data_IF_354155327199
#
_entry.id   IF_354155327199
#
_cell.length_a   1.000
_cell.length_b   1.000
_cell.length_c   1.000
_cell.angle_alpha   90.00
_cell.angle_beta   90.00
_cell.angle_gamma   90.00
#
_symmetry.space_group_name_H-M   'P 1'
#
loop_
_entity.id
_entity.type
_entity.pdbx_description
1 polymer ?
#
# COMPACT_ATOMS: atom_id res chain seq x y z
N UNK A 1 3.75 -20.01 13.76
CA UNK A 1 2.42 -19.46 13.34
C UNK A 1 2.16 -20.82 12.32
N UNK A 2 0.50 -20.49 11.89
CA UNK A 2 0.18 -21.40 11.13
C UNK A 2 0.14 -21.50 9.83
N UNK A 3 0.62 -19.65 8.91
CA UNK A 3 1.18 -19.88 7.98
C UNK A 3 2.52 -19.26 7.70
N UNK A 4 3.55 -18.96 6.80
CA UNK A 4 4.52 -18.58 6.46
C UNK A 4 4.01 -17.92 5.02
N UNK A 5 4.29 -15.94 5.04
CA UNK A 5 4.40 -15.72 3.69
C UNK A 5 5.76 -16.00 2.62
N UNK A 6 6.18 -16.70 3.02
CA UNK A 6 7.57 -16.84 2.14
C UNK A 6 7.87 -18.24 1.30
N UNK A 7 8.50 -18.27 0.19
CA UNK A 7 8.42 -18.89 -0.64
C UNK A 7 10.17 -18.96 -1.09
N UNK A 8 10.40 -20.23 -1.16
CA UNK A 8 11.95 -20.74 -2.06
C UNK A 8 12.19 -21.04 -2.97
N UNK A 9 13.00 -20.05 -4.34
CA UNK A 9 13.37 -20.46 -5.01
C UNK A 9 15.09 -21.34 -4.83
N UNK A 10 14.30 -22.57 -5.54
CA UNK A 10 15.48 -23.78 -5.46
C UNK A 10 16.51 -24.22 -6.11
N UNK A 11 17.70 -23.02 -5.89
CA UNK A 11 18.83 -22.79 -6.10
C UNK A 11 19.92 -22.81 -5.29
N UNK A 12 21.02 -23.07 -5.74
CA UNK A 12 22.40 -22.21 -4.94
C UNK A 12 22.97 -20.77 -5.48
N UNK A 13 23.21 -19.76 -4.71
CA UNK A 13 22.51 -19.98 -3.34
C UNK A 13 21.40 -19.50 -3.51
N UNK A 14 20.50 -19.64 -2.28
CA UNK A 14 19.08 -19.48 -1.99
C UNK A 14 18.19 -18.18 -2.50
N UNK A 15 17.31 -18.07 -3.11
CA UNK A 15 16.43 -16.82 -3.18
C UNK A 15 14.85 -17.36 -2.65
N UNK A 16 14.90 -15.60 -2.11
CA UNK A 16 13.20 -15.98 -1.38
C UNK A 16 12.55 -15.46 -2.15
N UNK A 17 10.90 -15.25 -1.98
CA UNK A 17 10.12 -14.30 -1.86
C UNK A 17 9.25 -14.00 -0.81
N UNK A 18 9.21 -12.73 -0.44
CA UNK A 18 8.47 -13.09 0.83
C UNK A 18 7.11 -11.81 0.78
N UNK A 19 6.19 -12.60 1.50
CA UNK A 19 5.00 -11.38 1.30
C UNK A 19 4.87 -10.66 2.32
N UNK A 20 4.70 -8.98 1.96
CA UNK A 20 4.30 -8.28 3.41
C UNK A 20 3.15 -7.31 3.00
N UNK A 21 2.73 -6.94 4.18
CA UNK A 21 1.58 -5.89 3.59
C UNK A 21 1.89 -4.47 4.12
N UNK A 22 1.14 -3.78 3.53
CA UNK A 22 1.64 -1.75 3.82
C UNK A 22 0.51 -1.17 5.56
N UNK A 23 1.57 -1.85 6.44
CA UNK A 23 0.95 -1.71 7.85
C UNK A 23 2.07 -1.36 8.76
N UNK A 24 2.34 -0.66 9.77
CA UNK A 24 3.25 -0.39 10.65
C UNK A 24 3.79 -2.08 11.21
N UNK A 25 4.95 -1.73 10.79
CA UNK A 25 5.86 -3.47 11.11
C UNK A 25 5.78 -3.94 12.56
N UNK A 26 5.87 -3.13 13.65
CA UNK A 26 5.59 -3.57 14.87
C UNK A 26 4.33 -4.14 15.23
N UNK A 27 3.16 -4.16 14.15
CA UNK A 27 1.84 -4.64 14.27
C UNK A 27 1.89 -6.59 13.61
N UNK A 28 3.21 -6.67 13.16
CA UNK A 28 3.30 -7.88 12.41
C UNK A 28 4.37 -8.11 12.21
N UNK A 29 5.58 -7.85 13.13
CA UNK A 29 6.68 -8.33 13.35
C UNK A 29 7.05 -8.99 14.04
N UNK A 30 6.35 -9.66 14.99
CA UNK A 30 6.35 -10.47 16.31
C UNK A 30 6.06 -11.56 15.83
N UNK A 31 4.86 -11.58 14.78
CA UNK A 31 4.16 -12.53 14.27
C UNK A 31 5.06 -13.41 12.69
N UNK A 32 5.73 -12.68 12.45
CA UNK A 32 6.82 -13.00 11.33
C UNK A 32 7.82 -14.28 11.63
N UNK A 33 7.20 -15.49 11.46
CA UNK A 33 7.96 -16.47 11.58
C UNK A 33 10.05 -16.27 11.61
N UNK A 34 10.60 -16.77 12.41
CA UNK A 34 12.22 -16.39 12.78
C UNK A 34 12.75 -17.23 11.36
N UNK A 35 12.22 -18.15 10.81
CA UNK A 35 13.14 -18.54 9.86
C UNK A 35 12.80 -17.79 8.19
N UNK A 36 11.76 -16.54 8.38
CA UNK A 36 11.48 -15.89 7.11
C UNK A 36 12.66 -14.65 7.58
N UNK A 37 12.54 -14.35 9.17
CA UNK A 37 13.91 -13.03 9.12
C UNK A 37 15.30 -13.76 9.32
N UNK A 38 15.37 -15.16 9.19
CA UNK A 38 16.88 -15.97 9.08
C UNK A 38 17.18 -16.05 7.40
N UNK A 39 16.15 -16.03 6.58
CA UNK A 39 15.94 -15.97 4.91
C UNK A 39 16.12 -14.33 4.43
N UNK A 40 16.15 -13.46 5.08
CA UNK A 40 16.23 -11.86 5.53
C UNK A 40 17.87 -11.72 5.54
N UNK A 41 18.21 -12.26 6.76
CA UNK A 41 19.43 -11.98 7.10
C UNK A 41 20.58 -12.63 6.69
N UNK A 42 20.55 -13.65 6.17
CA UNK A 42 21.39 -14.86 5.53
C UNK A 42 21.43 -14.48 3.96
N UNK A 43 20.43 -13.45 3.64
CA UNK A 43 20.67 -13.08 2.06
C UNK A 43 21.08 -11.72 1.47
N UNK A 44 22.14 -11.56 0.78
CA UNK A 44 23.76 -10.77 0.35
C UNK A 44 22.41 -9.61 -0.06
N UNK A 45 21.09 -9.47 -1.17
CA UNK A 45 20.49 -8.78 -1.40
C UNK A 45 19.15 -8.63 -1.26
N UNK A 46 18.68 -7.63 -0.82
CA UNK A 46 17.03 -7.29 -0.65
C UNK A 46 16.03 -6.17 -1.33
N UNK A 47 15.53 -6.88 -2.57
CA UNK A 47 15.07 -6.39 -3.21
C UNK A 47 13.67 -6.37 -3.41
N UNK A 48 13.01 -4.87 -2.75
CA UNK A 48 11.48 -4.41 -2.93
C UNK A 48 11.18 -4.29 -4.18
N UNK A 49 9.65 -3.31 -4.18
CA UNK A 49 8.79 -3.17 -5.12
C UNK A 49 9.56 -1.69 -5.71
N UNK A 50 9.30 -1.03 -4.87
CA UNK A 50 10.04 0.44 -4.76
C UNK A 50 11.39 0.61 -4.28
N UNK A 51 11.97 1.47 -4.49
CA UNK A 51 13.26 2.09 -3.58
C UNK A 51 12.47 2.95 -2.69
N UNK A 52 11.86 2.94 -1.73
CA UNK A 52 11.22 4.02 -0.58
C UNK A 52 12.53 4.59 0.34
N UNK A 53 13.64 4.13 0.23
CA UNK A 53 14.92 4.46 0.87
C UNK A 53 15.35 5.89 0.42
N UNK A 54 15.76 5.87 -1.52
CA UNK A 54 15.62 6.91 -2.08
C UNK A 54 14.91 8.20 -2.14
N UNK A 55 15.43 9.08 -1.52
CA UNK A 55 14.48 10.46 -1.94
C UNK A 55 14.11 10.76 -3.71
N UNK A 56 14.32 10.68 -4.42
CA UNK A 56 13.93 10.84 -6.26
C UNK A 56 12.75 9.55 -6.35
N UNK A 57 12.61 8.64 -5.54
CA UNK A 57 11.25 7.58 -5.46
C UNK A 57 10.47 8.45 -5.03
N UNK A 58 10.65 8.80 -3.77
CA UNK A 58 9.67 9.59 -3.15
C UNK A 58 9.36 11.21 -3.42
N UNK A 59 9.99 11.58 -3.75
CA UNK A 59 9.94 13.05 -4.39
C UNK A 59 8.92 12.79 -6.15
N UNK A 60 9.33 11.69 -7.09
CA UNK A 60 8.29 10.97 -7.93
C UNK A 60 7.04 10.94 -7.51
N UNK A 61 7.01 9.77 -6.70
CA UNK A 61 5.59 9.31 -5.82
C UNK A 61 4.57 10.61 -5.52
N UNK A 62 5.20 11.46 -4.74
CA UNK A 62 4.64 12.31 -4.34
C UNK A 62 4.08 13.62 -5.54
N UNK A 63 4.73 13.58 -6.31
CA UNK A 63 4.85 14.37 -7.70
C UNK A 63 3.43 13.92 -8.36
N UNK A 64 3.74 12.55 -8.62
CA UNK A 64 2.43 11.61 -9.28
C UNK A 64 1.06 12.49 -8.53
N UNK A 65 1.07 12.67 -7.38
CA UNK A 65 -0.24 12.34 -6.59
C UNK A 65 -1.70 13.83 -6.71
N UNK A 66 -0.10 14.36 -7.39
CA UNK A 66 -1.29 16.34 -7.51
C UNK A 66 -1.29 16.52 -9.02
N UNK A 67 -2.52 17.00 -8.86
CA UNK A 67 -2.92 18.07 -10.13
C UNK A 67 -1.45 18.23 -11.10
N UNK A 68 -1.72 18.00 -12.12
CA UNK A 68 -0.23 18.77 -13.36
C UNK A 68 -0.65 20.24 -13.07
N UNK A 69 0.54 20.54 -13.32
CA UNK A 69 0.47 22.44 -13.79
C UNK A 69 1.36 22.77 -14.92
N UNK A 70 0.24 23.28 -16.22
CA UNK A 70 0.65 23.65 -17.32
C UNK A 70 0.08 24.71 -17.72
N UNK A 71 -0.10 24.66 -19.21
CA UNK A 71 -0.68 25.72 -19.92
C UNK A 71 -2.38 25.94 -20.41
N UNK A 72 -2.88 24.90 -19.90
CA UNK A 72 -3.83 23.88 -19.84
C UNK A 72 -4.62 24.17 -18.60
N UNK A 73 -3.62 24.11 -17.41
CA UNK A 73 -4.50 23.66 -16.16
C UNK A 73 -3.57 24.88 -15.50
N UNK A 74 -4.64 25.81 -15.38
CA UNK A 74 -4.42 27.25 -14.30
C UNK A 74 -3.72 26.81 -13.09
N UNK A 75 -2.95 27.87 -12.65
CA UNK A 75 -2.72 27.99 -10.65
C UNK A 75 -4.26 27.88 -9.79
N UNK A 76 -5.00 27.93 -10.73
CA UNK A 76 -6.28 28.15 -10.16
C UNK A 76 -6.88 26.61 -10.41
N UNK A 77 -6.36 25.92 -10.57
CA UNK A 77 -7.03 24.34 -11.01
C UNK A 77 -6.85 23.24 -9.65
N UNK A 78 -8.22 23.61 -9.04
CA UNK A 78 -7.78 22.51 -7.62
C UNK A 78 -9.37 21.83 -7.77
N UNK A 79 -8.87 20.83 -7.02
CA UNK A 79 -10.34 19.80 -6.20
C UNK A 79 -11.16 20.68 -6.60
N UNK A 80 -11.85 21.45 -6.40
CA UNK A 80 -13.39 21.99 -5.82
C UNK A 80 -13.71 22.20 -7.61
N UNK A 81 -12.46 22.40 -8.98
CA UNK A 81 -12.99 21.92 -9.98
C UNK A 81 -13.51 21.45 -10.96
N UNK A 82 -13.38 19.75 -10.00
CA UNK A 82 -13.10 18.55 -10.53
C UNK A 82 -14.48 17.82 -10.09
N UNK A 83 -14.49 18.17 -8.42
CA UNK A 83 -15.44 17.42 -7.79
C UNK A 83 -16.90 18.42 -8.25
N UNK A 84 -18.06 17.53 -8.01
CA UNK A 84 -19.42 18.03 -7.49
C UNK A 84 -19.29 19.18 -6.44
N UNK A 85 -20.43 20.04 -6.28
CA UNK A 85 -19.96 21.34 -5.25
C UNK A 85 -20.73 20.53 -4.00
N UNK A 86 -21.50 19.35 -4.02
CA UNK A 86 -21.99 18.67 -2.61
C UNK A 86 -21.19 17.85 -2.17
N UNK A 87 -20.30 17.24 -2.73
CA UNK A 87 -19.24 16.71 -2.71
C UNK A 87 -18.13 16.83 -1.75
N UNK A 88 -17.85 18.06 -2.84
CA UNK A 88 -16.49 19.00 -2.16
C UNK A 88 -17.04 19.22 -0.84
N UNK A 89 -18.01 19.94 -0.53
CA UNK A 89 -18.63 20.28 0.70
C UNK A 89 -18.33 19.57 1.82
N UNK A 90 -19.08 17.90 1.24
CA UNK A 90 -18.86 16.58 2.18
C UNK A 90 -17.48 16.02 2.62
N UNK A 91 -16.85 16.25 1.48
CA UNK A 91 -15.13 16.15 2.07
C UNK A 91 -14.74 17.25 2.82
N UNK A 92 -14.67 18.64 2.52
CA UNK A 92 -14.14 19.30 3.72
C UNK A 92 -14.83 19.39 5.04
N UNK A 93 -16.31 18.94 5.56
CA UNK A 93 -16.92 18.97 6.26
C UNK A 93 -16.33 17.51 7.35
N UNK A 94 -15.85 16.41 6.22
CA UNK A 94 -15.42 15.08 6.98
C UNK A 94 -13.59 15.34 7.18
N UNK A 95 -12.91 16.19 6.53
CA UNK A 95 -12.07 16.44 7.23
C UNK A 95 -11.88 17.44 8.08
N UNK A 96 -12.89 18.30 8.03
CA UNK A 96 -12.66 18.89 9.42
C UNK A 96 -13.09 18.63 10.77
N UNK A 97 -13.74 17.21 10.98
CA UNK A 97 -14.34 16.39 11.50
C UNK A 97 -12.83 16.06 11.85
N UNK A 98 -12.42 14.92 11.12
CA UNK A 98 -10.89 14.30 11.02
C UNK A 98 -9.96 15.47 11.59
N UNK A 99 -10.02 16.96 11.47
CA UNK A 99 -9.18 17.89 11.96
C UNK A 99 -9.14 17.94 13.68
N UNK A 100 -10.60 17.70 13.70
CA UNK A 100 -10.63 18.20 15.38
C UNK A 100 -10.97 16.87 16.40
N UNK A 101 -10.94 15.44 15.69
CA UNK A 101 -10.46 14.18 16.42
C UNK A 101 -9.22 13.95 16.23
N UNK A 102 -7.97 14.88 15.76
CA UNK A 102 -6.69 14.20 15.94
C UNK A 102 -6.23 14.16 17.05
N UNK A 103 -6.75 15.11 17.87
CA UNK A 103 -5.80 15.41 19.14
C UNK A 103 -6.25 14.17 20.15
N UNK A 104 -7.47 13.86 20.14
CA UNK A 104 -7.99 12.09 21.13
C UNK A 104 -7.07 10.76 20.09
N UNK A 105 -6.89 10.82 19.20
CA UNK A 105 -6.45 9.72 17.89
C UNK A 105 -5.14 9.58 18.20
N UNK A 106 -4.62 10.66 18.14
CA UNK A 106 -3.28 11.11 19.17
C UNK A 106 -2.65 9.63 19.88
N UNK A 107 -1.66 8.98 19.62
CA UNK A 107 -0.97 8.42 20.94
C UNK A 107 -0.17 9.14 21.89
N UNK A 108 -0.28 8.71 23.15
CA UNK A 108 0.66 9.55 23.76
C UNK A 108 2.52 9.60 23.40
N UNK A 109 2.39 8.31 23.04
CA UNK A 109 3.86 8.50 22.46
C UNK A 109 4.54 9.70 21.17
N UNK A 110 3.39 10.01 20.45
CA UNK A 110 3.37 10.90 19.32
C UNK A 110 3.62 12.42 19.91
N UNK A 111 2.42 12.46 21.34
CA UNK A 111 2.23 13.57 22.35
C UNK A 111 3.91 13.70 22.87
N UNK A 112 4.28 12.56 23.44
CA UNK A 112 5.69 12.94 24.27
C UNK A 112 6.88 13.50 23.22
N UNK A 113 6.58 12.87 22.30
CA UNK A 113 7.62 13.53 20.75
C UNK A 113 7.54 14.86 20.13
N UNK A 114 6.51 15.24 21.12
CA UNK A 114 6.43 17.12 20.62
C UNK A 114 5.47 16.86 19.11
N UNK A 115 5.18 16.02 18.83
CA UNK A 115 4.21 15.81 17.85
C UNK A 115 2.88 17.07 18.37
N UNK A 116 2.02 17.54 17.25
CA UNK A 116 0.73 17.74 17.83
C UNK A 116 -0.56 17.82 16.33
N UNK A 117 -1.54 17.94 17.36
CA UNK A 117 -2.47 17.12 15.99
C UNK A 117 -2.70 17.85 14.66
N UNK A 118 -2.72 19.57 14.56
CA UNK A 118 -2.30 19.95 13.58
C UNK A 118 -1.29 19.90 12.32
N UNK A 119 -0.09 20.08 13.02
CA UNK A 119 1.07 19.48 12.27
C UNK A 119 1.11 17.90 11.61
N UNK A 120 0.54 16.89 12.55
CA UNK A 120 -0.39 15.72 12.30
C UNK A 120 -1.11 15.76 11.08
N UNK A 121 -2.12 16.21 11.34
CA UNK A 121 -3.46 16.80 10.20
C UNK A 121 -2.37 16.86 8.73
N UNK A 122 -1.61 18.54 8.85
CA UNK A 122 -1.31 18.52 7.99
C UNK A 122 0.06 18.19 7.16
N UNK A 123 0.58 16.97 8.15
CA UNK A 123 1.49 15.88 7.41
C UNK A 123 1.03 14.54 6.87
N UNK A 124 -0.21 14.60 7.09
CA UNK A 124 -0.95 13.64 6.56
C UNK A 124 -1.39 13.41 5.00
N UNK A 125 -2.42 15.02 5.06
CA UNK A 125 -3.22 15.86 3.98
C UNK A 125 -2.48 16.29 3.07
N UNK A 126 -1.60 16.90 3.25
CA UNK A 126 -0.13 17.42 3.03
C UNK A 126 0.70 16.75 2.21
N UNK A 127 1.49 17.37 1.02
CA UNK A 127 2.78 16.38 0.53
C UNK A 127 4.07 16.87 1.18
N UNK A 128 4.83 15.86 1.74
CA UNK A 128 5.91 16.02 3.57
C UNK A 128 6.98 16.84 2.59
N UNK A 129 7.10 17.43 1.30
CA UNK A 129 8.71 17.34 0.91
C UNK A 129 8.95 19.49 0.35
N UNK A 130 7.98 19.81 1.09
CA UNK A 130 8.05 21.28 0.11
C UNK A 130 7.69 22.06 1.78
N UNK A 131 8.70 22.90 2.48
CA UNK A 131 8.22 24.06 3.44
C UNK A 131 7.40 25.37 3.00
N UNK A 132 7.35 25.44 1.46
CA UNK A 132 6.48 26.38 1.07
C UNK A 132 5.35 26.29 -0.16
N UNK A 133 4.83 24.67 0.07
CA UNK A 133 3.64 23.98 -0.46
C UNK A 133 2.40 24.02 0.48
N UNK A 134 1.81 24.71 0.58
CA UNK A 134 0.73 24.42 1.67
C UNK A 134 0.15 23.47 1.50
N UNK A 135 0.06 22.71 2.17
CA UNK A 135 -0.29 21.26 2.26
C UNK A 135 -2.04 21.21 2.64
N UNK A 136 -1.88 21.12 0.72
CA UNK A 136 -3.23 21.50 0.31
C UNK A 136 -3.76 20.14 -0.50
N UNK A 137 -4.30 19.48 0.19
CA UNK A 137 -5.44 18.61 -0.45
C UNK A 137 -5.97 18.45 -1.49
N UNK A 138 -6.44 20.12 -1.76
CA UNK A 138 -7.19 20.81 -2.79
C UNK A 138 -6.07 20.56 -3.96
N UNK A 139 -5.20 20.20 -3.90
CA UNK A 139 -4.36 19.99 -5.14
C UNK A 139 -4.04 18.65 -5.39
N UNK A 140 -4.47 17.97 -4.49
CA UNK A 140 -4.29 16.03 -4.98
C UNK A 140 -5.78 15.88 -6.14
N UNK A 141 -5.40 15.05 -6.70
CA UNK A 141 -5.91 14.23 -7.31
C UNK A 141 -6.87 13.62 -6.95
N UNK A 142 -8.43 13.69 -7.62
CA UNK A 142 -9.64 13.37 -6.78
C UNK A 142 -9.48 11.62 -6.53
N UNK A 143 -8.33 10.54 -6.81
CA UNK A 143 -8.16 9.18 -6.68
C UNK A 143 -7.35 9.01 -5.32
N UNK A 144 -6.61 10.16 -5.56
CA UNK A 144 -5.28 10.69 -4.18
C UNK A 144 -5.84 10.63 -3.36
N UNK A 145 -7.32 11.83 -2.75
CA UNK A 145 -7.88 12.25 -1.71
C UNK A 145 -9.01 10.71 -1.91
N UNK A 146 -9.64 10.06 -2.37
CA UNK A 146 -10.13 8.82 -1.82
C UNK A 146 -9.23 8.16 -1.03
N UNK A 147 -8.03 7.51 -1.52
CA UNK A 147 -6.91 7.36 -0.92
C UNK A 147 -6.43 7.45 0.80
N UNK A 148 -6.26 9.20 0.75
CA UNK A 148 -5.92 9.45 1.73
C UNK A 148 -7.34 9.29 2.73
N UNK A 149 -8.21 9.70 2.03
CA UNK A 149 -9.31 9.73 3.25
C UNK A 149 -10.11 8.26 4.12
N UNK A 150 -9.46 7.45 3.03
CA UNK A 150 -9.92 5.89 3.36
C UNK A 150 -8.75 5.55 4.24
N UNK A 151 -7.34 6.38 4.73
CA UNK A 151 -6.19 6.45 5.12
C UNK A 151 -6.39 6.79 6.62
N UNK A 152 -7.27 8.12 6.81
CA UNK A 152 -7.75 9.03 7.31
C UNK A 152 -8.68 8.23 9.14
N UNK A 153 -8.18 7.11 9.59
CA UNK A 153 -8.35 6.66 11.12
C UNK A 153 -7.86 6.84 12.16
N UNK A 154 -8.49 6.64 13.32
CA UNK A 154 -7.79 6.66 14.64
C UNK A 154 -6.52 5.37 14.29
N UNK A 155 -6.97 4.43 14.08
CA UNK A 155 -5.75 3.03 13.99
C UNK A 155 -4.40 3.32 12.79
N UNK A 156 -4.70 4.31 12.28
CA UNK A 156 -3.66 4.44 11.12
C UNK A 156 -2.90 6.10 11.98
N UNK A 157 -3.68 6.77 12.16
CA UNK A 157 -3.27 7.96 12.99
C UNK A 157 -2.50 7.76 14.26
N UNK A 158 -3.16 6.59 15.37
CA UNK A 158 -2.20 6.56 15.92
C UNK A 158 -0.92 5.64 15.93
N UNK A 159 -0.53 5.43 14.51
CA UNK A 159 0.84 4.60 13.93
C UNK A 159 1.94 5.17 13.02
N UNK A 160 1.14 6.71 12.81
CA UNK A 160 1.80 7.66 12.07
C UNK A 160 3.06 7.95 12.57
N UNK A 161 4.24 8.08 11.77
CA UNK A 161 5.38 7.80 12.52
C UNK A 161 6.27 6.66 12.56
N UNK A 162 5.09 5.35 12.44
CA UNK A 162 6.32 3.96 12.54
C UNK A 162 6.02 3.48 11.27
N UNK A 163 7.66 2.84 11.03
CA UNK A 163 7.68 2.69 9.44
C UNK A 163 6.50 1.34 9.01
N UNK A 164 6.12 1.53 7.53
CA UNK A 164 5.20 0.16 7.33
C UNK A 164 6.67 -0.57 7.04
N UNK A 165 5.93 -2.04 7.13
CA UNK A 165 6.97 -3.39 6.58
C UNK A 165 8.32 -3.47 5.76
N UNK A 166 7.21 -2.61 4.60
CA UNK A 166 8.17 -2.93 3.49
C UNK A 166 9.28 -1.70 3.84
N UNK A 167 9.14 -0.59 4.26
CA UNK A 167 9.81 0.68 4.48
C UNK A 167 10.90 -0.22 5.23
N UNK A 168 10.29 -0.46 6.55
CA UNK A 168 11.43 -1.06 7.96
C UNK A 168 12.44 -2.22 7.30
N UNK A 169 11.80 -3.41 6.36
CA UNK A 169 12.70 -4.35 5.51
C UNK A 169 14.09 -3.41 4.92
N UNK A 170 13.53 -2.49 4.16
CA UNK A 170 14.71 -1.33 3.04
C UNK A 170 15.48 -0.86 4.07
N UNK A 171 15.19 -0.30 4.98
CA UNK A 171 15.91 0.44 5.84
C UNK A 171 16.84 -0.64 6.88
N UNK A 172 16.54 -1.90 6.91
CA UNK A 172 17.08 -3.10 7.69
C UNK A 172 18.06 -2.97 6.39
N UNK A 173 17.92 -3.51 5.66
CA UNK A 173 18.67 -4.15 4.63
C UNK A 173 19.71 -3.51 4.45
N UNK A 174 19.70 -1.76 4.48
CA UNK A 174 21.02 -0.47 4.60
C UNK A 174 21.59 -0.72 5.51
N UNK A 175 20.94 -0.93 6.59
CA UNK A 175 22.18 -0.83 8.22
C UNK A 175 22.95 -2.52 8.10
N UNK A 176 22.37 -3.31 7.33
CA UNK A 176 22.99 -4.40 7.11
C UNK A 176 23.79 -4.61 6.23
N UNK A 177 24.05 -3.73 5.36
CA UNK A 177 25.22 -3.64 4.48
C UNK A 177 24.74 -4.42 3.06
N UNK A 178 23.50 -4.71 3.19
CA UNK A 178 22.43 -5.65 1.81
C UNK A 178 22.92 -4.93 0.35
N UNK A 179 22.75 -5.41 -0.79
CA UNK A 179 22.51 -4.81 -1.93
C UNK A 179 21.16 -4.46 -2.13
N UNK A 180 20.32 -3.52 -2.20
CA UNK A 180 18.98 -2.78 -2.13
C UNK A 180 18.78 -2.76 -3.81
N UNK A 181 17.40 -2.63 -4.23
CA UNK A 181 16.90 -2.67 -5.83
C UNK A 181 15.91 -2.58 -5.37
N UNK A 182 14.87 -2.38 -6.29
CA UNK A 182 13.81 -2.22 -6.52
C UNK A 182 13.57 -2.91 -8.20
N UNK A 183 12.21 -3.88 -8.27
CA UNK A 183 12.10 -4.53 -9.12
C UNK A 183 10.26 -3.55 -9.88
N UNK A 184 10.12 -2.53 -9.51
CA UNK A 184 9.32 -1.28 -10.28
C UNK A 184 9.58 -0.26 -10.45
N UNK A 185 8.81 0.37 -11.18
CA UNK A 185 9.07 2.06 -11.30
C UNK A 185 7.76 2.98 -10.91
N UNK A 186 8.24 4.14 -10.54
CA UNK A 186 7.16 4.91 -9.55
C UNK A 186 5.86 4.99 -10.25
N UNK A 187 5.88 5.24 -12.31
CA UNK A 187 5.48 5.49 -13.12
C UNK A 187 4.48 4.23 -13.23
N UNK A 188 5.00 2.81 -13.12
CA UNK A 188 4.24 1.93 -12.62
C UNK A 188 3.26 1.67 -11.80
N UNK A 189 3.51 2.25 -10.56
CA UNK A 189 2.49 2.36 -9.54
C UNK A 189 1.52 3.57 -9.72
N UNK A 190 1.65 4.35 -10.15
CA UNK A 190 1.17 6.38 -10.35
C UNK A 190 0.03 5.60 -11.49
N UNK A 191 0.25 5.44 -12.47
CA UNK A 191 -0.46 5.80 -14.04
C UNK A 191 -1.88 5.05 -13.53
N UNK A 192 -1.69 3.51 -13.25
CA UNK A 192 -3.14 2.62 -12.73
C UNK A 192 -4.44 3.79 -12.08
N UNK A 193 -3.22 4.40 -10.19
CA UNK A 193 -4.34 5.38 -10.27
C UNK A 193 -4.78 6.61 -11.18
N UNK A 194 -4.00 7.27 -12.05
CA UNK A 194 -3.86 8.36 -12.32
C UNK A 194 -5.18 8.35 -13.45
N UNK A 195 -4.94 6.80 -14.21
CA UNK A 195 -5.88 7.02 -15.29
C UNK A 195 -7.19 6.33 -15.13
N UNK A 196 -7.97 6.14 -13.69
CA UNK A 196 -9.22 5.81 -13.52
C UNK A 196 -10.32 7.35 -14.24
N UNK A 197 -11.48 6.86 -14.59
CA UNK A 197 -12.32 7.76 -14.65
C UNK A 197 -12.93 8.39 -13.65
N UNK A 198 -12.79 9.82 -14.20
CA UNK A 198 -13.57 10.66 -13.20
C UNK A 198 -15.14 10.28 -12.70
N UNK A 199 -15.69 9.63 -13.31
CA UNK A 199 -16.51 9.25 -12.85
C UNK A 199 -16.67 8.05 -12.09
N UNK A 200 -16.06 7.04 -12.33
CA UNK A 200 -15.41 6.31 -10.96
C UNK A 200 -15.04 6.58 -10.03
N UNK A 201 -13.76 7.40 -10.05
CA UNK A 201 -13.35 8.06 -8.85
C UNK A 201 -14.11 8.95 -8.26
N UNK A 202 -15.11 9.06 -8.43
CA UNK A 202 -16.47 10.38 -8.34
C UNK A 202 -17.36 9.33 -7.27
N UNK A 203 -17.49 8.26 -7.84
CA UNK A 203 -18.30 7.12 -7.21
C UNK A 203 -17.57 6.76 -6.33
N UNK A 204 -15.84 6.39 -5.97
CA UNK A 204 -15.37 5.69 -4.92
C UNK A 204 -15.36 6.67 -4.03
N UNK A 205 -15.01 8.15 -4.25
CA UNK A 205 -14.88 8.98 -3.09
C UNK A 205 -16.17 9.12 -2.51
N UNK A 206 -17.42 9.10 -3.13
CA UNK A 206 -18.49 8.75 -2.47
C UNK A 206 -19.39 7.76 -1.50
N UNK A 207 -18.36 6.85 -2.18
CA UNK A 207 -18.85 5.22 -1.20
C UNK A 207 -17.60 5.58 -0.18
N UNK A 208 -16.11 6.10 -0.35
CA UNK A 208 -15.24 6.20 1.06
C UNK A 208 -15.71 7.17 1.92
N UNK A 209 -16.36 8.22 1.39
CA UNK A 209 -17.19 9.05 2.71
C UNK A 209 -18.22 8.51 3.08
N UNK A 210 -19.48 7.56 2.51
CA UNK A 210 -20.24 6.99 3.19
C UNK A 210 -20.01 5.83 4.03
N UNK A 211 -19.03 5.34 3.74
CA UNK A 211 -18.48 4.35 4.76
C UNK A 211 -17.72 5.12 6.04
N UNK A 212 -16.79 6.37 6.30
CA UNK A 212 -16.34 6.61 6.97
C UNK A 212 -17.93 7.57 8.06
N UNK A 213 -18.41 8.01 7.42
CA UNK A 213 -19.67 8.35 8.09
C UNK A 213 -20.72 7.34 8.76
N UNK A 214 -20.87 6.59 8.07
CA UNK A 214 -21.43 4.94 9.05
C UNK A 214 -20.75 4.36 9.87
N UNK A 215 -19.14 4.77 9.89
CA UNK A 215 -18.70 4.01 10.92
C UNK A 215 -18.35 4.82 12.14
N UNK A 216 -18.40 6.24 11.81
CA UNK A 216 -18.43 7.45 12.63
C UNK A 216 -19.75 7.07 13.70
N UNK A 217 -21.22 7.11 12.43
CA UNK A 217 -22.32 7.22 13.50
C UNK A 217 -22.53 5.41 14.39
N UNK A 218 -21.77 4.92 13.89
CA UNK A 218 -21.91 3.16 14.50
C UNK A 218 -20.77 3.27 15.14
N UNK A 219 -21.33 2.92 16.50
CA UNK A 219 -20.08 2.37 17.89
C UNK A 219 -19.89 1.42 17.61
N UNK A 220 -19.20 0.76 16.05
CA UNK A 220 -18.48 -0.75 15.92
C UNK A 220 -17.64 -0.18 15.34
N UNK A 221 -16.94 -1.13 15.46
CA UNK A 221 -15.52 -1.18 14.17
C UNK A 221 -15.70 -1.73 12.88
N UNK A 222 -15.13 -1.40 11.70
CA UNK A 222 -15.70 -2.31 10.47
C UNK A 222 -15.25 -3.79 10.61
N UNK A 223 -15.94 -4.31 10.20
CA UNK A 223 -15.72 -5.76 10.15
C UNK A 223 -14.41 -5.85 8.87
N UNK A 224 -14.06 -5.39 7.79
CA UNK A 224 -12.83 -5.64 7.48
C UNK A 224 -11.95 -4.06 7.36
N UNK A 225 -11.54 -3.46 8.35
CA UNK A 225 -10.17 -2.48 8.49
C UNK A 225 -8.91 -3.22 8.20
N UNK A 226 -7.75 -2.26 8.84
CA UNK A 226 -6.43 -2.29 8.69
C UNK A 226 -6.43 -3.25 9.44
N UNK A 227 -7.29 -3.00 10.75
CA UNK A 227 -6.97 -4.22 12.50
C UNK A 227 -7.46 -5.33 11.11
N UNK A 228 -8.62 -5.43 10.86
CA UNK A 228 -8.76 -6.66 10.00
C UNK A 228 -7.44 -7.68 8.96
N UNK A 229 -7.33 -6.76 8.48
CA UNK A 229 -6.07 -7.10 7.14
C UNK A 229 -4.80 -7.55 8.12
N UNK A 230 -4.63 -6.96 9.55
CA UNK A 230 -3.05 -7.40 10.49
C UNK A 230 -3.75 -8.26 11.08
N UNK A 231 -4.76 -8.57 11.61
CA UNK A 231 -5.20 -10.04 11.86
C UNK A 231 -4.98 -10.90 10.85
N UNK A 232 -5.96 -10.85 9.86
CA UNK A 232 -5.54 -11.93 8.54
C UNK A 232 -4.26 -12.60 8.29
N UNK A 233 -3.28 -11.23 7.85
CA UNK A 233 -2.07 -11.18 8.05
C UNK A 233 -1.24 -12.16 9.08
N UNK A 234 -1.45 -12.08 9.94
CA UNK A 234 -0.97 -12.64 11.67
C UNK A 234 -1.30 -13.86 12.16
N UNK A 235 -2.55 -14.35 11.92
CA UNK A 235 -3.56 -15.28 11.57
C UNK A 235 -2.81 -16.59 10.48
N UNK A 236 -2.20 -15.74 9.49
CA UNK A 236 -1.58 -16.50 8.09
C UNK A 236 -2.73 -16.73 6.88
N UNK A 237 -4.13 -16.47 7.39
CA UNK A 237 -5.59 -16.25 6.57
C UNK A 237 -5.71 -15.39 5.48
N UNK A 238 -5.16 -15.06 4.37
CA UNK A 238 -5.19 -14.15 3.64
C UNK A 238 -6.22 -14.66 2.46
N UNK A 239 -7.50 -13.07 1.86
CA UNK A 239 -8.25 -13.77 1.08
C UNK A 239 -7.51 -12.97 -0.15
N UNK A 240 -8.00 -14.15 -1.29
CA UNK A 240 -7.83 -13.35 -2.68
C UNK A 240 -8.29 -12.39 -3.24
N UNK A 241 -10.22 -12.40 -2.07
CA UNK A 241 -10.82 -11.04 -2.62
C UNK A 241 -9.79 -9.84 -2.11
N UNK A 242 -9.07 -9.15 -1.51
CA UNK A 242 -8.64 -8.36 -0.47
C UNK A 242 -6.87 -7.70 -1.11
N UNK A 243 -6.67 -8.35 -2.49
CA UNK A 243 -5.49 -8.27 -3.11
C UNK A 243 -4.59 -7.01 -2.98
N UNK A 244 -5.57 -5.93 -3.95
CA UNK A 244 -5.15 -4.54 -4.06
C UNK A 244 -5.29 -3.93 -2.38
N UNK A 245 -5.88 -4.45 -1.55
CA UNK A 245 -5.64 -3.87 -0.23
C UNK A 245 -4.73 -4.53 0.81
N UNK A 246 -3.56 -5.45 0.42
CA UNK A 246 -2.41 -5.40 0.71
C UNK A 246 -1.19 -4.46 -0.09
N UNK A 247 -1.12 -3.72 -0.89
CA UNK A 247 -0.27 -3.07 -1.38
C UNK A 247 -0.75 -1.46 -1.07
N UNK A 248 -2.21 -0.98 -0.97
CA UNK A 248 -2.56 0.34 -1.23
C UNK A 248 -3.81 0.23 -0.74
N UNK A 249 -4.33 1.48 0.07
CA UNK A 249 -5.33 1.60 1.02
C UNK A 249 -6.73 1.97 0.52
N UNK A 250 -6.91 1.01 -0.40
CA UNK A 250 -8.17 0.94 -2.03
C UNK A 250 -9.24 0.17 -0.98
N UNK A 251 -10.48 1.66 -0.89
CA UNK A 251 -11.72 1.01 -0.33
C UNK A 251 -12.44 -0.11 -0.79
N UNK A 252 -13.37 -0.69 0.25
CA UNK A 252 -13.70 -1.97 0.07
C UNK A 252 -15.18 -1.76 -1.06
N UNK A 253 -15.06 -1.28 -1.97
CA UNK A 253 -16.28 -0.62 -2.95
C UNK A 253 -17.48 -1.64 -3.05
N UNK A 254 -17.20 -2.82 -2.75
CA UNK A 254 -18.38 -3.82 -3.02
C UNK A 254 -19.17 -4.16 -1.86
N UNK A 255 -20.38 -3.87 -1.54
CA UNK A 255 -21.13 -3.78 -0.97
C UNK A 255 -22.63 -4.52 -0.90
N UNK A 256 -22.87 -5.85 -0.45
CA UNK A 256 -24.15 -6.70 -0.77
C UNK A 256 -25.29 -5.51 -0.32
N UNK A 257 -25.22 -4.55 0.20
CA UNK A 257 -26.52 -3.28 0.20
C UNK A 257 -26.65 -1.96 -0.55
N UNK A 258 -25.57 -2.06 -2.09
CA UNK A 258 -25.68 -1.46 -3.17
C UNK A 258 -27.04 -1.68 -4.07
N UNK A 259 -27.27 -0.49 -5.19
CA UNK A 259 -28.28 -1.09 -5.90
C UNK A 259 -27.61 -1.33 -7.10
N UNK A 260 -28.25 -1.72 -7.97
CA UNK A 260 -27.63 -3.22 -9.23
C UNK A 260 -26.79 -2.33 -9.82
N UNK A 261 -26.86 -0.95 -9.82
CA UNK A 261 -26.02 0.00 -10.84
C UNK A 261 -24.88 0.76 -10.14
N UNK A 262 -24.91 0.54 -8.80
CA UNK A 262 -23.54 1.15 -7.81
C UNK A 262 -22.89 -0.70 -8.03
N UNK A 263 -23.52 -1.48 -7.62
CA UNK A 263 -23.07 -2.75 -7.23
C UNK A 263 -21.90 -2.69 -8.78
N UNK A 264 -22.70 -3.00 -10.14
CA UNK A 264 -21.90 -2.86 -11.06
C UNK A 264 -20.67 -1.93 -11.63
N UNK A 265 -20.70 -0.44 -11.22
CA UNK A 265 -19.99 0.21 -11.06
C UNK A 265 -18.41 -0.14 -10.25
N UNK A 266 -18.79 -0.58 -8.72
CA UNK A 266 -17.83 -0.75 -7.65
C UNK A 266 -17.14 -2.36 -8.25
N UNK A 267 -17.86 -3.41 -8.96
CA UNK A 267 -17.42 -4.28 -9.44
C UNK A 267 -16.37 -3.85 -10.62
N UNK A 268 -16.75 -2.74 -11.10
CA UNK A 268 -16.01 -2.59 -12.87
C UNK A 268 -14.51 -2.11 -12.00
N UNK A 269 -14.29 -1.00 -11.01
CA UNK A 269 -13.67 -0.13 -10.01
C UNK A 269 -12.50 -1.74 -9.37
N UNK A 270 -13.07 -2.78 -9.24
CA UNK A 270 -12.26 -3.69 -8.38
C UNK A 270 -11.44 -5.06 -9.47
N UNK A 271 -12.56 -5.02 -10.53
CA UNK A 271 -11.88 -5.91 -11.81
C UNK A 271 -10.51 -4.85 -12.30
N UNK A 272 -10.45 -3.68 -12.56
CA UNK A 272 -9.52 -2.66 -12.99
C UNK A 272 -8.33 -2.52 -12.31
N UNK A 273 -8.83 -2.29 -10.64
CA UNK A 273 -7.56 -2.63 -9.55
C UNK A 273 -7.12 -3.59 -9.74
N UNK A 274 -8.00 -5.00 -9.65
CA UNK A 274 -7.12 -6.80 -10.03
C UNK A 274 -6.27 -5.97 -11.36
N UNK A 275 -6.95 -5.73 -12.37
CA UNK A 275 -5.98 -6.10 -13.64
C UNK A 275 -4.81 -5.38 -13.97
N UNK A 276 -4.87 -3.93 -13.14
CA UNK A 276 -3.82 -3.31 -13.33
C UNK A 276 -2.34 -3.09 -12.06
N UNK A 277 -3.07 -3.38 -10.85
CA UNK A 277 -2.48 -3.17 -9.89
C UNK A 277 -1.93 -4.92 -9.72
N UNK A 278 -2.08 -6.15 -10.18
CA UNK A 278 -2.12 -7.16 -9.48
C UNK A 278 -1.56 -8.01 -10.58
N UNK A 279 -2.31 -8.31 -12.14
CA UNK A 279 -2.13 -8.68 -13.04
C UNK A 279 -1.18 -8.73 -13.79
N UNK A 280 -0.81 -7.16 -14.09
CA UNK A 280 0.15 -6.62 -14.99
C UNK A 280 1.14 -6.45 -14.25
N UNK A 281 1.41 -6.20 -12.91
CA UNK A 281 2.46 -6.11 -11.66
C UNK A 281 3.49 -7.43 -11.54
N UNK A 282 2.49 -8.45 -11.40
CA UNK A 282 2.54 -9.83 -11.63
C UNK A 282 3.74 -10.61 -12.34
N UNK A 283 3.60 -9.74 -14.07
CA UNK A 283 4.05 -9.91 -15.26
C UNK A 283 5.34 -9.64 -14.62
N UNK A 284 5.60 -8.16 -14.75
CA UNK A 284 6.62 -7.44 -14.69
C UNK A 284 7.26 -7.88 -13.74
N UNK A 285 6.84 -8.05 -12.29
CA UNK A 285 7.70 -8.51 -11.31
C UNK A 285 8.25 -9.76 -11.81
N UNK A 286 7.52 -11.17 -12.29
CA UNK A 286 7.88 -11.82 -12.42
C UNK A 286 9.44 -12.09 -13.41
N UNK A 287 9.35 -11.23 -14.27
CA UNK A 287 10.21 -11.00 -15.55
C UNK A 287 11.66 -10.25 -14.76
N UNK A 288 11.57 -9.95 -14.03
CA UNK A 288 12.45 -9.22 -13.40
C UNK A 288 12.68 -9.79 -12.76
N UNK A 289 12.31 -10.41 -11.62
CA UNK A 289 12.75 -11.23 -10.62
C UNK A 289 13.71 -12.92 -11.18
N UNK A 290 13.53 -12.75 -12.59
CA UNK A 290 13.89 -13.83 -13.27
C UNK A 290 14.89 -13.56 -13.67
N UNK A 291 15.39 -12.20 -14.37
CA UNK A 291 16.54 -11.67 -15.07
C UNK A 291 17.02 -11.27 -13.90
N UNK A 292 16.70 -10.90 -12.64
CA UNK A 292 17.98 -10.43 -11.48
C UNK A 292 18.44 -11.78 -11.01
N UNK A 293 17.75 -13.43 -10.75
CA UNK A 293 18.51 -14.35 -10.66
C UNK A 293 19.31 -15.15 -11.67
N UNK A 294 19.13 -14.83 -12.96
CA UNK A 294 19.97 -15.20 -13.90
C UNK A 294 21.08 -14.58 -14.36
N UNK A 295 21.32 -12.92 -14.00
CA UNK A 295 22.43 -12.11 -14.14
C UNK A 295 23.37 -12.26 -12.93
N UNK A 296 22.54 -12.56 -11.48
CA UNK A 296 23.27 -12.71 -10.19
C UNK A 296 23.65 -14.28 -9.99
N UNK A 297 24.27 -15.33 -10.86
CA UNK A 297 24.26 -16.42 -10.82
C UNK A 297 24.76 -17.10 -8.68
N UNK A 298 25.44 -16.20 -8.55
CA UNK A 298 26.36 -16.76 -7.87
C UNK A 298 25.72 -15.63 -5.95
N UNK A 299 24.15 -14.97 -6.37
CA UNK A 299 24.26 -13.96 -5.16
C UNK A 299 23.01 -14.68 -4.79
N UNK A 300 22.49 -14.57 -3.43
CA UNK A 300 21.50 -14.84 -2.43
C UNK A 300 20.22 -13.29 -2.78
N UNK A 301 18.96 -13.80 -2.83
CA UNK A 301 18.04 -13.01 -2.77
C UNK A 301 16.86 -12.80 -1.72
N UNK A 302 16.72 -12.26 -1.24
CA UNK A 302 15.82 -11.65 -0.94
C UNK A 302 14.32 -10.74 -1.34
N UNK A 303 13.62 -11.22 -1.62
CA UNK A 303 12.18 -10.06 -2.62
C UNK A 303 11.18 -10.11 -1.89
N UNK A 304 10.71 -8.36 -0.93
CA UNK A 304 9.70 -8.79 -0.38
C UNK A 304 8.96 -7.63 -1.42
N UNK A 305 7.61 -7.70 -1.52
CA UNK A 305 6.63 -7.55 -2.52
C UNK A 305 5.52 -7.78 -1.49
N UNK A 306 3.91 -6.89 -1.75
CA UNK A 306 2.62 -7.15 -1.36
C UNK A 306 2.26 -8.54 -1.19
N UNK A 307 1.44 -8.61 -0.38
CA UNK A 307 1.36 -10.47 -0.08
C UNK A 307 0.23 -10.94 -0.92
N UNK A 308 -0.11 -9.54 -1.67
CA UNK A 308 -1.64 -10.05 -2.91
C UNK A 308 -0.53 -10.36 -4.06
N UNK A 309 0.57 -10.20 -3.71
CA UNK A 309 1.16 -10.62 -5.44
C UNK A 309 1.48 -12.50 -5.65
N UNK A 310 1.08 -12.77 -4.52
CA UNK A 310 0.95 -14.36 -4.33
C UNK A 310 0.07 -14.90 -3.83
N UNK A 311 -0.55 -15.00 -4.01
CA UNK A 311 -1.90 -15.52 -4.00
C UNK A 311 -2.76 -15.21 -4.85
N UNK A 312 -3.90 -16.83 -4.82
CA UNK A 312 -5.00 -16.31 -6.06
C UNK A 312 -4.07 -17.19 -7.20
N UNK A 313 -4.62 -16.93 -8.76
CA UNK A 313 -4.07 -17.32 -9.66
C UNK A 313 -2.85 -16.31 -11.05
N UNK A 314 -2.09 -17.17 -11.36
CA UNK A 314 -1.54 -16.02 -11.96
C UNK A 314 -0.60 -15.10 -11.70
N UNK A 315 0.12 -15.55 -10.08
CA UNK A 315 0.85 -15.09 -9.29
C UNK A 315 2.25 -14.96 -9.58
N UNK A 316 3.05 -13.87 -9.18
CA UNK A 316 4.55 -14.19 -9.15
C UNK A 316 5.15 -15.68 -9.23
N UNK A 317 5.11 -16.17 -8.51
CA UNK A 317 4.81 -17.79 -8.26
C UNK A 317 4.22 -18.57 -9.21
N UNK A 318 3.59 -18.34 -10.09
CA UNK A 318 3.04 -19.36 -10.97
C UNK A 318 3.70 -18.89 -12.07
N UNK A 319 4.23 -17.68 -12.48
CA UNK A 319 5.00 -16.95 -13.82
C UNK A 319 6.49 -17.06 -13.50
N UNK A 320 7.14 -17.48 -12.04
CA UNK A 320 8.58 -17.86 -12.08
C UNK A 320 8.30 -19.65 -12.31
N UNK A 321 7.26 -20.13 -11.70
CA UNK A 321 7.61 -21.84 -12.35
C UNK A 321 6.92 -22.04 -13.56
N UNK A 322 6.80 -21.20 -14.56
CA UNK A 322 6.86 -21.15 -15.63
C UNK A 322 8.30 -21.05 -16.22
N UNK A 323 9.01 -19.99 -16.15
CA UNK A 323 9.97 -19.89 -16.82
C UNK A 323 11.12 -21.11 -16.47
N UNK A 324 10.78 -22.06 -15.76
CA UNK A 324 11.24 -23.07 -15.00
C UNK A 324 12.24 -23.23 -13.95
N UNK A 325 11.55 -22.20 -12.91
CA UNK A 325 12.35 -22.02 -11.88
C UNK A 325 11.44 -22.89 -10.41
N UNK A 326 12.22 -23.68 -10.16
CA UNK A 326 11.05 -24.49 -8.87
C UNK A 326 10.90 -23.61 -7.61
N UNK A 327 10.11 -22.37 -7.11
CA UNK A 327 8.97 -22.17 -6.47
C UNK A 327 8.50 -23.07 -5.33
N UNK A 328 8.69 -22.87 -4.11
CA UNK A 328 8.24 -23.94 -3.28
C UNK A 328 7.80 -22.76 -1.38
N UNK A 329 6.42 -23.41 -1.49
CA UNK A 329 6.24 -22.79 -0.21
C UNK A 329 7.25 -23.06 1.07
N UNK A 330 7.63 -21.96 1.82
CA UNK A 330 8.36 -22.48 2.93
C UNK A 330 7.37 -21.89 4.23
N UNK A 331 7.06 -23.39 5.20
CA UNK A 331 5.83 -23.47 6.37
C UNK A 331 6.99 -22.71 6.86
N UNK A 332 5.93 -22.13 8.04
CA UNK A 332 7.26 -21.71 9.77
C UNK A 332 7.79 -23.04 10.20
N UNK A 333 9.10 -22.46 10.42
CA UNK A 333 10.40 -23.41 10.93
C UNK A 333 10.72 -24.43 10.13
N UNK A 334 10.57 -24.28 9.12
CA UNK A 334 10.97 -25.15 7.82
C UNK A 334 12.10 -24.54 7.44
N UNK A 335 13.16 -25.27 7.54
CA UNK A 335 14.76 -25.54 6.71
C UNK A 335 14.83 -24.47 5.54
N UNK A 336 16.01 -23.37 5.74
CA UNK A 336 15.72 -22.59 4.29
C UNK A 336 16.96 -23.11 3.70
N UNK A 337 17.46 -23.86 3.25
CA UNK A 337 18.27 -24.63 2.54
C UNK A 337 18.29 -25.64 1.73
#
# INVERSE_FOLDING_TARGET
GINSFLWTVQRSPPAYLFGTIHVPYTRVWEWIPPNSKLAFTESDSAIFELDLTNPYTLTALAECQVLPTGEFFSRFDVLSNLLPEELYSRLQRHLEYVRTSMQSWMSDDQKRKGLFADYLFNAITGLHAYPNSAGNWRRKRPVWVMLMVNSLTESEVKSRGIPVLDLYLAQQAEREGKVTGAVERVEEQCIPLNQLNLSQVLFALNQTLSQHESLRDQASPPLCGSDALIQHYNCGDLNSLMFSRYDLPVPALVNSSLPPQELHQALMIEQYFQHELIDKRNARMAERVAYLLQQHPDTSFFFAFGAGHFLGNETVIDRLRRTGLRVEHTGPGENIT
#
